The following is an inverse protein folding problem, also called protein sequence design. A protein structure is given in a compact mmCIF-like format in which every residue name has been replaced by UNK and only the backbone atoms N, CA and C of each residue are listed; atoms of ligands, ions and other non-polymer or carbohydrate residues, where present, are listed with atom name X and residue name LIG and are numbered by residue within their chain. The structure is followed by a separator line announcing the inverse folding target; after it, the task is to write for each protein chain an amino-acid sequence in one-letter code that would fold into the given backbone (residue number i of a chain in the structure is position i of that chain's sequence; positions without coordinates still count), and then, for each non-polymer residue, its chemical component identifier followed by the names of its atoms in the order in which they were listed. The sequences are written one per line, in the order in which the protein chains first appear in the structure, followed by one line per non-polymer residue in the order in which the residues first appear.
data_IF_245582923148
#
_entry.id   IF_245582923148
#
_cell.length_a   1.000
_cell.length_b   1.000
_cell.length_c   1.000
_cell.angle_alpha   90.00
_cell.angle_beta   90.00
_cell.angle_gamma   90.00
#
_symmetry.space_group_name_H-M   'P 1'
#
loop_
_entity.id
_entity.type
_entity.pdbx_description
1 polymer ?
#
# COMPACT_ATOMS: atom_id res chain seq x y z
N UNK A 1 -15.09 32.94 14.82
CA UNK A 1 -15.83 31.54 14.28
C UNK A 1 -16.75 31.69 13.39
N UNK A 2 -16.65 31.02 12.26
CA UNK A 2 -17.55 31.22 10.93
C UNK A 2 -18.91 30.47 11.98
N UNK A 3 -20.03 31.31 12.16
CA UNK A 3 -21.21 30.83 12.21
C UNK A 3 -22.08 29.79 11.47
N UNK A 4 -21.19 29.74 10.28
CA UNK A 4 -21.57 29.05 8.90
C UNK A 4 -21.54 27.53 8.96
N UNK A 5 -23.04 27.20 8.99
CA UNK A 5 -23.61 25.77 9.17
C UNK A 5 -23.31 24.54 10.33
N UNK A 6 -23.55 25.04 11.54
CA UNK A 6 -24.03 24.42 12.47
C UNK A 6 -25.69 24.14 12.26
N UNK A 7 -25.52 22.99 11.63
CA UNK A 7 -27.01 22.70 11.26
C UNK A 7 -28.01 22.16 12.40
N UNK A 8 -28.92 22.64 12.64
CA UNK A 8 -30.01 22.39 13.79
C UNK A 8 -30.84 21.21 13.93
N UNK A 9 -30.13 20.27 13.13
CA UNK A 9 -30.59 18.37 12.54
C UNK A 9 -29.73 17.94 12.30
N UNK A 10 -29.60 16.44 11.80
CA UNK A 10 -28.37 15.82 11.24
C UNK A 10 -28.83 15.82 9.99
N UNK A 11 -28.78 15.93 8.81
CA UNK A 11 -29.12 15.77 7.64
C UNK A 11 -29.51 14.09 7.32
N UNK A 12 -28.83 13.04 7.38
CA UNK A 12 -29.48 12.38 7.30
C UNK A 12 -30.81 11.23 8.18
N UNK A 13 -30.52 11.66 9.39
CA UNK A 13 -31.80 10.51 10.26
C UNK A 13 -32.58 12.14 11.19
N UNK A 14 -31.97 13.75 10.70
CA UNK A 14 -32.58 14.46 11.45
C UNK A 14 -32.69 14.74 12.60
N UNK A 15 -32.41 13.86 13.85
CA UNK A 15 -31.45 14.12 15.06
C UNK A 15 -31.36 15.62 15.27
N UNK A 16 -32.01 16.02 16.19
CA UNK A 16 -31.56 17.35 16.38
C UNK A 16 -30.43 17.69 17.31
N UNK A 17 -29.56 18.94 17.68
CA UNK A 17 -28.36 18.94 18.21
C UNK A 17 -28.16 18.45 19.48
N UNK A 18 -27.54 18.17 20.40
CA UNK A 18 -27.71 17.09 21.22
C UNK A 18 -28.95 15.72 21.74
N UNK A 19 -29.16 15.22 20.13
CA UNK A 19 -30.15 14.05 20.69
C UNK A 19 -29.32 12.88 19.81
N UNK A 20 -29.58 11.78 19.73
CA UNK A 20 -28.90 10.68 19.52
C UNK A 20 -29.40 10.66 18.19
N UNK A 21 -28.42 10.05 17.57
CA UNK A 21 -28.77 9.48 16.07
C UNK A 21 -29.84 8.47 15.72
N UNK A 22 -30.08 7.65 15.00
CA UNK A 22 -30.73 6.49 14.62
C UNK A 22 -29.55 5.31 14.18
N UNK A 23 -30.22 4.45 14.72
CA UNK A 23 -29.00 3.04 15.04
C UNK A 23 -28.66 2.75 13.11
N UNK A 24 -28.87 3.29 12.24
CA UNK A 24 -28.56 3.25 10.77
C UNK A 24 -28.49 4.76 9.69
N UNK A 25 -28.23 5.64 10.66
CA UNK A 25 -27.45 7.20 10.52
C UNK A 25 -26.16 6.74 9.87
N UNK A 26 -25.87 7.12 8.94
CA UNK A 26 -24.67 7.14 8.11
C UNK A 26 -23.55 7.83 8.41
N UNK A 27 -24.21 9.16 8.96
CA UNK A 27 -23.26 10.20 10.13
C UNK A 27 -23.10 9.76 10.89
N UNK A 28 -23.35 9.21 11.81
CA UNK A 28 -23.20 8.30 13.16
C UNK A 28 -21.80 7.70 13.20
N UNK A 29 -20.78 8.57 13.64
CA UNK A 29 -19.90 7.79 14.49
C UNK A 29 -20.09 6.65 15.62
N UNK A 30 -19.04 5.72 15.39
CA UNK A 30 -18.83 4.54 16.74
C UNK A 30 -17.69 5.85 17.43
N UNK A 31 -18.53 5.34 18.62
CA UNK A 31 -17.51 6.00 19.81
C UNK A 31 -16.15 5.10 20.30
N UNK A 32 -16.41 4.01 19.91
CA UNK A 32 -15.02 2.99 20.33
C UNK A 32 -13.87 3.67 19.20
N UNK A 33 -14.31 4.36 17.92
CA UNK A 33 -12.97 4.27 16.92
C UNK A 33 -13.60 5.28 16.04
N UNK A 34 -14.36 6.03 16.34
CA UNK A 34 -14.38 7.40 15.23
C UNK A 34 -14.71 6.99 14.11
N UNK A 35 -15.41 6.08 13.43
CA UNK A 35 -15.30 5.78 12.04
C UNK A 35 -16.67 6.26 12.52
N UNK A 36 -17.17 6.34 10.85
CA UNK A 36 -18.69 5.95 10.57
C UNK A 36 -18.92 4.79 11.21
N UNK A 37 -20.36 4.68 11.88
CA UNK A 37 -20.68 3.65 13.00
C UNK A 37 -21.24 2.12 11.88
N UNK A 38 -21.78 2.62 10.61
CA UNK A 38 -22.00 1.50 9.20
C UNK A 38 -21.08 1.67 8.65
N UNK A 39 -19.54 1.80 8.93
CA UNK A 39 -18.21 1.09 8.46
C UNK A 39 -17.24 1.12 9.24
N UNK A 40 -17.74 0.75 10.67
CA UNK A 40 -17.02 0.18 11.59
C UNK A 40 -16.84 -1.38 11.30
N UNK A 41 -15.17 -1.79 11.64
CA UNK A 41 -14.77 -2.98 10.94
C UNK A 41 -15.25 -3.87 11.98
N UNK A 42 -15.09 -3.07 13.57
CA UNK A 42 -15.54 -3.66 14.30
C UNK A 42 -17.43 -3.96 15.05
N UNK A 43 -17.96 -3.57 14.45
CA UNK A 43 -19.58 -3.79 14.00
C UNK A 43 -19.91 -4.74 14.45
N UNK A 44 -19.32 -6.23 13.09
CA UNK A 44 -19.90 -7.45 13.55
C UNK A 44 -18.93 -7.89 14.18
N UNK A 45 -17.84 -7.55 15.06
CA UNK A 45 -17.03 -8.20 16.20
C UNK A 45 -18.11 -8.32 17.17
N UNK A 46 -17.94 -9.91 18.29
CA UNK A 46 -19.05 -9.75 19.75
C UNK A 46 -18.52 -9.24 20.39
N UNK A 47 -19.31 -8.26 21.40
CA UNK A 47 -18.65 -7.30 22.18
C UNK A 47 -18.60 -5.87 21.79
N UNK A 48 -18.21 -5.48 20.69
CA UNK A 48 -18.07 -4.21 20.33
C UNK A 48 -19.45 -3.23 20.34
N UNK A 49 -19.23 -2.60 21.36
CA UNK A 49 -20.48 -1.52 21.79
C UNK A 49 -19.77 -0.18 20.65
N UNK A 50 -20.66 0.13 19.58
CA UNK A 50 -20.39 1.42 19.01
C UNK A 50 -21.71 2.95 19.53
N UNK A 51 -21.36 2.54 20.86
CA UNK A 51 -22.41 3.56 21.44
C UNK A 51 -23.47 4.14 20.56
N UNK A 52 -23.87 5.19 21.26
CA UNK A 52 -24.85 6.03 20.96
C UNK A 52 -24.45 7.88 20.86
N UNK A 53 -23.48 7.72 19.78
CA UNK A 53 -23.56 9.56 19.20
C UNK A 53 -24.48 10.19 18.76
N UNK A 54 -24.39 11.21 19.33
CA UNK A 54 -25.37 12.42 19.40
C UNK A 54 -24.83 12.98 18.38
N UNK A 55 -25.64 14.24 17.80
CA UNK A 55 -25.98 14.91 16.55
C UNK A 55 -25.43 16.09 17.53
N UNK A 56 -23.82 16.71 17.33
CA UNK A 56 -23.37 17.95 17.44
C UNK A 56 -23.32 19.41 17.21
N UNK A 57 -24.15 19.08 15.92
CA UNK A 57 -24.17 20.62 14.64
C UNK A 57 -23.11 20.36 13.74
N UNK A 58 -22.41 19.60 13.79
CA UNK A 58 -21.34 19.85 12.74
C UNK A 58 -20.91 18.33 12.40
N UNK A 59 -20.74 18.02 11.01
CA UNK A 59 -20.49 16.68 10.73
C UNK A 59 -19.37 16.33 10.91
N UNK A 60 -18.96 14.69 11.21
CA UNK A 60 -17.84 13.85 12.20
C UNK A 60 -16.36 14.81 11.67
N UNK A 61 -15.25 14.89 12.45
CA UNK A 61 -14.49 15.22 11.92
C UNK A 61 -14.34 16.56 11.14
N UNK A 62 -15.06 17.50 10.83
CA UNK A 62 -14.86 18.89 10.19
C UNK A 62 -14.38 19.63 10.85
N UNK A 63 -14.46 19.59 12.18
CA UNK A 63 -14.28 20.16 13.37
C UNK A 63 -12.50 20.34 13.86
N UNK A 64 -11.90 19.09 13.75
CA UNK A 64 -10.58 18.66 13.74
C UNK A 64 -9.94 18.68 12.60
N UNK A 65 -10.32 18.58 11.28
CA UNK A 65 -9.97 19.09 10.16
C UNK A 65 -9.46 20.70 10.16
N UNK A 66 -10.63 21.12 10.95
CA UNK A 66 -10.37 22.91 10.84
C UNK A 66 -9.41 23.03 11.89
N UNK A 67 -9.13 22.53 12.78
CA UNK A 67 -8.62 22.87 13.93
C UNK A 67 -6.62 22.31 13.47
N UNK A 68 -6.94 21.25 12.83
CA UNK A 68 -5.82 21.16 12.03
C UNK A 68 -5.37 21.45 11.11
N UNK A 69 -5.59 22.80 10.36
CA UNK A 69 -5.73 23.01 9.09
C UNK A 69 -5.92 22.30 7.65
N UNK A 70 -6.34 21.21 8.13
CA UNK A 70 -6.24 19.93 6.96
C UNK A 70 -7.08 20.26 6.06
N UNK A 71 -7.29 20.96 5.15
CA UNK A 71 -7.72 21.26 3.88
C UNK A 71 -8.01 20.44 2.70
N UNK A 72 -9.10 20.71 1.78
CA UNK A 72 -8.47 19.65 0.55
C UNK A 72 -9.75 20.67 -0.25
N UNK A 73 -9.09 20.69 -1.60
CA UNK A 73 -9.84 21.80 -2.71
C UNK A 73 -10.01 20.29 -3.74
N UNK A 74 -11.25 20.92 -4.59
CA UNK A 74 -11.41 20.28 -5.91
C UNK A 74 -10.63 21.08 -6.68
N UNK A 75 -9.47 20.40 -7.82
CA UNK A 75 -9.02 21.27 -8.57
C UNK A 75 -9.27 20.95 -9.76
N UNK A 76 -10.47 21.75 -10.80
CA UNK A 76 -11.14 20.89 -11.77
C UNK A 76 -9.89 20.72 -12.85
N UNK A 77 -8.49 21.96 -13.04
CA UNK A 77 -7.87 21.64 -14.39
C UNK A 77 -7.39 20.44 -14.15
N UNK A 78 -6.72 20.21 -13.39
CA UNK A 78 -5.94 18.79 -12.88
C UNK A 78 -6.93 17.65 -12.87
N UNK A 79 -8.29 17.98 -12.83
CA UNK A 79 -9.00 16.82 -12.40
C UNK A 79 -8.76 15.89 -11.13
N UNK A 80 -8.72 16.43 -10.20
CA UNK A 80 -8.10 15.60 -8.76
C UNK A 80 -8.32 16.88 -7.52
N UNK A 81 -8.11 16.10 -6.77
CA UNK A 81 -8.19 16.95 -5.28
C UNK A 81 -6.62 17.06 -4.62
N UNK A 82 -6.68 18.35 -4.83
CA UNK A 82 -5.59 19.40 -4.14
C UNK A 82 -5.66 19.73 -2.63
N UNK A 83 -4.68 19.21 -1.24
CA UNK A 83 -4.32 20.25 -0.19
C UNK A 83 -4.20 21.38 -0.04
N UNK A 84 -4.91 21.90 0.86
CA UNK A 84 -4.85 23.25 0.50
C UNK A 84 -4.91 24.35 1.64
N UNK A 85 -4.77 25.79 1.74
CA UNK A 85 -4.77 26.41 3.08
C UNK A 85 -6.34 26.45 3.25
N UNK A 86 -7.10 26.47 4.59
CA UNK A 86 -8.26 26.96 5.07
C UNK A 86 -9.19 28.22 4.47
N UNK A 87 -8.27 29.02 4.03
CA UNK A 87 -8.82 29.99 3.84
C UNK A 87 -8.60 30.33 1.90
N UNK A 88 -8.50 29.20 1.42
CA UNK A 88 -8.57 28.81 -0.18
C UNK A 88 -10.02 28.90 -0.80
N UNK A 89 -10.61 29.57 -1.50
CA UNK A 89 -12.05 29.48 -2.14
C UNK A 89 -12.51 28.30 -2.46
N UNK A 90 -13.27 27.48 -1.99
CA UNK A 90 -14.04 26.37 -2.70
C UNK A 90 -13.01 25.15 -1.37
N UNK A 91 -12.57 25.36 -0.76
CA UNK A 91 -11.35 24.65 0.00
C UNK A 91 -12.88 24.11 1.28
N UNK A 92 -12.57 22.60 1.55
CA UNK A 92 -13.65 21.86 2.78
C UNK A 92 -12.57 20.73 3.54
N UNK A 93 -12.91 20.17 4.12
CA UNK A 93 -12.10 19.50 5.26
C UNK A 93 -11.67 18.56 4.32
N UNK A 94 -10.60 17.88 4.82
CA UNK A 94 -9.66 16.66 4.31
C UNK A 94 -9.81 15.45 5.09
N UNK A 95 -10.88 14.89 5.10
CA UNK A 95 -11.22 13.93 6.05
C UNK A 95 -10.74 12.44 5.51
N UNK A 96 -10.58 12.46 4.12
CA UNK A 96 -9.16 11.13 4.07
C UNK A 96 -8.42 11.66 5.02
N UNK A 97 -7.66 12.82 5.05
CA UNK A 97 -6.67 12.48 5.80
C UNK A 97 -6.70 12.66 7.05
N UNK A 98 -8.01 12.68 7.26
CA UNK A 98 -8.00 12.93 8.89
C UNK A 98 -8.08 11.34 9.51
N UNK A 99 -9.28 10.11 8.49
CA UNK A 99 -9.22 9.23 8.96
C UNK A 99 -8.32 8.40 8.74
N UNK A 100 -7.18 8.75 7.84
CA UNK A 100 -6.03 7.75 7.55
C UNK A 100 -4.49 8.49 8.57
N UNK A 101 -5.03 9.91 8.94
CA UNK A 101 -3.70 9.92 9.64
C UNK A 101 -3.75 10.63 11.12
N UNK A 102 -4.97 10.70 11.32
CA UNK A 102 -5.38 10.75 12.89
C UNK A 102 -5.60 10.12 13.62
N UNK A 103 -5.74 9.80 15.55
CA UNK A 103 -5.80 9.16 15.95
C UNK A 103 -7.07 9.16 16.51
N UNK A 104 -8.16 8.72 16.64
CA UNK A 104 -9.19 8.47 17.71
C UNK A 104 -8.57 8.31 18.82
N UNK A 105 -9.49 9.32 20.02
CA UNK A 105 -9.04 9.26 21.06
C UNK A 105 -10.70 9.16 21.88
N UNK A 106 -11.19 7.31 22.59
CA UNK A 106 -11.93 7.13 23.20
C UNK A 106 -12.77 7.94 23.58
N UNK A 107 -11.89 8.40 24.93
CA UNK A 107 -12.31 9.10 25.93
C UNK A 107 -12.57 10.33 25.69
N UNK A 108 -12.03 10.96 25.07
CA UNK A 108 -12.09 12.55 24.78
C UNK A 108 -13.00 12.37 23.54
N UNK A 109 -13.61 11.52 22.54
CA UNK A 109 -14.36 11.06 21.96
C UNK A 109 -14.16 12.16 20.62
N UNK A 110 -12.83 12.35 20.22
CA UNK A 110 -12.12 13.16 19.18
C UNK A 110 -10.99 12.74 18.43
N UNK A 111 -10.78 13.10 17.54
CA UNK A 111 -9.81 13.13 16.48
C UNK A 111 -8.51 14.01 17.09
N UNK A 112 -7.19 13.08 17.21
CA UNK A 112 -6.23 14.21 17.62
C UNK A 112 -4.96 13.68 16.88
N UNK A 113 -4.29 14.51 16.76
CA UNK A 113 -2.77 14.15 15.48
C UNK A 113 -2.00 13.56 16.52
N UNK A 114 -1.81 12.65 16.01
CA UNK A 114 -0.88 11.73 16.44
C UNK A 114 0.78 11.86 16.27
N UNK A 115 1.18 12.24 17.96
CA UNK A 115 2.97 12.12 18.27
C UNK A 115 3.82 11.24 17.45
N UNK A 116 4.55 12.27 17.09
CA UNK A 116 5.85 11.26 16.29
C UNK A 116 6.73 11.59 17.16
N UNK A 117 8.01 10.41 16.84
CA UNK A 117 9.08 10.67 16.99
C UNK A 117 10.13 10.44 15.43
N UNK A 118 10.77 11.48 15.27
CA UNK A 118 11.86 11.29 14.39
C UNK A 118 12.89 10.48 15.21
N UNK A 119 13.14 8.98 13.98
CA UNK A 119 14.64 8.55 14.49
C UNK A 119 15.39 8.52 13.26
N UNK A 120 16.42 8.85 13.48
CA UNK A 120 17.57 9.00 11.94
C UNK A 120 18.94 8.26 12.15
N UNK A 121 19.61 7.58 11.74
CA UNK A 121 20.74 6.94 11.40
C UNK A 121 21.77 7.45 10.54
N UNK A 122 23.23 7.68 11.06
CA UNK A 122 24.55 7.58 9.78
C UNK A 122 24.52 6.56 9.14
N UNK A 123 24.23 6.25 7.65
CA UNK A 123 24.41 5.11 6.89
C UNK A 123 26.07 5.15 6.19
N UNK A 124 27.11 4.37 6.59
CA UNK A 124 28.28 3.75 6.23
C UNK A 124 28.02 4.39 4.02
N UNK A 125 28.79 5.38 4.28
CA UNK A 125 29.03 5.49 3.00
C UNK A 125 28.38 6.23 2.65
N UNK A 126 26.83 7.16 3.15
CA UNK A 126 26.55 7.62 2.95
C UNK A 126 26.85 9.32 2.46
N UNK A 127 26.29 10.14 1.44
CA UNK A 127 27.07 11.44 1.55
C UNK A 127 25.89 12.21 1.90
N UNK A 128 24.67 11.91 2.62
CA UNK A 128 23.86 12.85 3.10
C UNK A 128 23.81 12.35 4.69
N UNK A 129 23.86 13.88 5.35
CA UNK A 129 24.01 13.83 6.98
C UNK A 129 23.22 13.53 7.56
N UNK A 130 23.35 13.24 8.76
CA UNK A 130 21.85 13.05 9.74
C UNK A 130 20.76 13.86 9.84
N UNK A 131 21.19 15.46 9.82
CA UNK A 131 20.25 16.43 10.07
C UNK A 131 19.96 16.66 8.53
N UNK A 132 20.48 16.48 7.13
CA UNK A 132 19.70 16.61 6.10
C UNK A 132 19.05 15.89 6.11
N UNK A 133 18.83 14.73 6.57
CA UNK A 133 17.82 13.13 6.29
C UNK A 133 16.70 13.55 7.46
N UNK A 134 16.62 14.20 8.82
CA UNK A 134 16.05 14.39 10.09
C UNK A 134 15.00 15.64 9.34
N UNK A 135 15.49 16.33 8.45
CA UNK A 135 15.21 17.58 8.11
C UNK A 135 13.70 17.35 6.78
N UNK A 136 14.38 16.01 5.67
CA UNK A 136 12.74 15.28 5.23
C UNK A 136 12.12 15.13 5.66
N UNK A 137 12.52 13.98 6.92
CA UNK A 137 11.33 13.46 7.69
C UNK A 137 10.64 14.16 8.37
N UNK A 138 10.96 15.40 8.88
CA UNK A 138 10.57 16.29 9.80
C UNK A 138 9.22 17.18 8.58
N UNK A 139 9.51 17.26 7.65
CA UNK A 139 8.83 18.23 6.43
C UNK A 139 7.78 17.28 6.03
N UNK A 140 8.09 16.04 5.97
CA UNK A 140 7.12 14.77 5.56
C UNK A 140 5.89 14.58 6.72
N UNK A 141 6.35 15.05 7.93
CA UNK A 141 5.65 14.75 9.39
C UNK A 141 4.79 16.05 9.04
N UNK A 142 5.26 17.34 8.87
CA UNK A 142 4.45 18.40 8.98
C UNK A 142 3.13 18.41 7.61
N UNK A 143 3.69 17.80 6.46
CA UNK A 143 2.73 17.51 5.40
C UNK A 143 1.91 16.23 5.50
N UNK A 144 2.06 15.26 6.50
CA UNK A 144 0.96 14.65 6.72
C UNK A 144 0.40 14.67 7.38
N UNK A 145 1.02 15.68 8.51
CA UNK A 145 0.21 16.12 9.82
C UNK A 145 0.44 15.65 11.12
N UNK A 146 1.61 14.97 11.14
CA UNK A 146 1.57 14.06 12.60
C UNK A 146 2.35 15.52 13.57
N UNK A 147 2.65 15.31 14.68
CA UNK A 147 2.99 16.32 15.66
C UNK A 147 4.57 15.36 16.29
N UNK A 148 5.57 16.35 15.63
CA UNK A 148 7.01 16.19 15.95
C UNK A 148 7.54 16.05 17.30
N UNK A 149 7.39 15.44 18.66
CA UNK A 149 7.63 15.58 20.25
C UNK A 149 8.98 14.86 20.15
N UNK A 150 9.51 14.95 19.48
CA UNK A 150 11.00 14.23 19.94
C UNK A 150 11.71 13.84 18.45
N UNK A 151 12.74 13.66 18.65
CA UNK A 151 13.57 13.25 18.29
C UNK A 151 15.29 12.51 18.41
N UNK A 152 15.79 11.62 17.68
CA UNK A 152 16.44 10.51 18.15
C UNK A 152 17.78 9.94 17.07
N UNK A 153 18.71 10.04 17.96
CA UNK A 153 20.08 9.29 16.60
C UNK A 153 20.46 8.27 16.96
N UNK A 154 20.79 7.51 16.34
CA UNK A 154 21.95 6.33 16.27
C UNK A 154 21.28 4.93 17.41
N UNK A 155 22.16 4.40 18.01
CA UNK A 155 21.57 3.07 18.96
C UNK A 155 21.21 3.14 20.14
N UNK A 156 21.76 4.31 20.59
CA UNK A 156 21.29 4.89 21.35
C UNK A 156 20.04 5.50 21.96
N UNK A 157 19.99 6.69 21.13
CA UNK A 157 18.60 6.99 20.56
C UNK A 157 17.06 6.01 20.29
N UNK A 158 17.71 5.14 19.28
CA UNK A 158 16.94 3.91 19.10
C UNK A 158 16.22 3.44 20.65
N UNK A 159 16.90 3.07 21.62
CA UNK A 159 15.77 2.58 22.86
C UNK A 159 15.75 3.51 23.63
N UNK A 160 15.69 4.90 23.49
CA UNK A 160 15.05 6.00 24.18
C UNK A 160 13.60 6.10 23.26
N UNK A 161 13.91 6.29 21.90
CA UNK A 161 12.67 6.48 21.30
C UNK A 161 11.52 4.97 21.40
N UNK A 162 12.11 3.94 21.55
CA UNK A 162 11.31 2.56 22.06
C UNK A 162 10.46 2.83 23.50
N UNK A 163 11.16 3.47 24.81
CA UNK A 163 10.70 3.45 25.72
C UNK A 163 9.65 5.20 25.73
N UNK A 164 9.65 6.09 25.22
CA UNK A 164 9.11 7.20 24.93
C UNK A 164 7.42 6.65 24.41
N UNK A 165 7.47 5.33 23.10
CA UNK A 165 6.79 4.90 23.06
C UNK A 165 5.63 4.05 24.24
N UNK A 166 6.70 3.32 24.40
CA UNK A 166 6.20 2.35 25.51
C UNK A 166 5.39 3.56 26.62
N UNK A 167 6.04 4.66 26.52
CA UNK A 167 5.04 5.17 28.10
C UNK A 167 4.10 5.96 27.69
N UNK A 168 4.13 5.69 26.18
CA UNK A 168 2.79 6.71 25.44
C UNK A 168 3.13 8.55 25.15
N UNK A 169 4.28 8.98 25.45
CA UNK A 169 4.71 9.96 24.56
C UNK A 169 4.46 10.18 22.73
N UNK A 170 4.57 8.81 22.42
CA UNK A 170 4.32 9.14 20.73
C UNK A 170 3.82 7.73 20.55
N UNK A 171 2.59 7.66 19.54
CA UNK A 171 2.10 6.94 18.62
C UNK A 171 2.79 6.58 17.57
N UNK A 172 4.19 7.00 17.05
CA UNK A 172 4.68 6.83 16.02
C UNK A 172 6.40 7.18 16.43
N UNK A 173 7.13 6.04 15.48
CA UNK A 173 8.59 6.48 14.87
C UNK A 173 8.77 6.43 14.00
N UNK A 174 9.06 7.76 13.19
CA UNK A 174 9.02 8.00 11.81
C UNK A 174 10.82 8.28 11.60
N UNK A 175 10.75 6.89 10.49
CA UNK A 175 11.98 6.90 10.17
C UNK A 175 12.38 7.66 8.59
N UNK A 176 13.41 8.42 8.02
CA UNK A 176 13.43 8.70 6.64
C UNK A 176 13.52 7.54 5.92
N UNK A 177 13.88 6.70 6.15
CA UNK A 177 13.68 4.97 4.90
C UNK A 177 13.92 4.01 5.69
N UNK A 178 13.75 2.67 5.18
CA UNK A 178 13.57 1.60 5.94
C UNK A 178 15.00 1.13 6.36
N UNK A 179 16.26 1.29 5.69
CA UNK A 179 17.32 1.41 5.85
C UNK A 179 17.92 1.60 6.76
N UNK A 180 17.57 2.88 7.66
CA UNK A 180 17.78 3.22 8.76
C UNK A 180 17.67 2.86 9.93
N UNK A 181 16.50 2.00 10.01
CA UNK A 181 16.27 1.19 11.08
C UNK A 181 17.29 -0.24 11.11
N UNK A 182 18.16 -0.62 9.88
CA UNK A 182 19.54 -1.47 9.93
C UNK A 182 19.56 -2.45 8.97
N UNK A 183 19.97 -3.05 8.74
CA UNK A 183 20.49 -4.68 7.69
C UNK A 183 19.39 -5.93 8.13
N UNK A 184 18.59 -6.53 7.08
CA UNK A 184 18.01 -7.67 7.20
C UNK A 184 17.22 -7.77 8.20
N UNK A 185 17.40 -9.07 9.00
CA UNK A 185 17.05 -9.42 10.20
C UNK A 185 16.63 -8.22 11.40
N UNK A 186 17.65 -6.88 11.40
CA UNK A 186 17.84 -5.99 12.22
C UNK A 186 16.46 -4.82 12.06
N UNK A 187 16.29 -4.80 10.67
CA UNK A 187 14.97 -4.14 10.51
C UNK A 187 13.14 -4.53 11.13
N UNK A 188 13.44 -5.78 10.84
CA UNK A 188 12.19 -6.24 11.32
C UNK A 188 12.19 -6.71 13.04
N UNK A 189 13.34 -6.91 13.00
CA UNK A 189 13.24 -6.57 14.89
C UNK A 189 12.81 -5.62 15.73
N UNK A 190 13.45 -4.25 15.22
CA UNK A 190 12.79 -3.10 15.39
C UNK A 190 11.92 -2.40 14.77
N UNK A 191 10.90 -2.95 13.87
CA UNK A 191 9.72 -2.80 13.70
C UNK A 191 8.85 -3.58 14.61
N UNK A 192 9.12 -4.67 14.78
CA UNK A 192 7.89 -5.36 15.78
C UNK A 192 8.59 -5.13 17.44
N UNK A 193 9.73 -4.18 17.67
CA UNK A 193 9.69 -3.30 19.34
C UNK A 193 9.13 -2.46 19.16
N UNK A 194 9.15 -1.79 17.96
CA UNK A 194 7.82 -0.27 18.12
C UNK A 194 6.19 -0.22 18.62
N UNK A 195 6.37 -1.64 17.74
CA UNK A 195 4.51 -2.53 18.40
C UNK A 195 4.45 -2.96 18.87
N UNK A 196 5.44 -3.90 19.68
CA UNK A 196 5.37 -4.21 21.04
C UNK A 196 5.18 -3.00 21.70
N UNK A 197 5.89 -2.51 22.12
CA UNK A 197 5.37 -0.97 22.70
C UNK A 197 4.30 -0.28 22.51
N UNK A 198 3.72 -0.41 21.53
CA UNK A 198 1.94 -0.27 21.11
C UNK A 198 1.68 1.14 20.36
N UNK A 199 3.27 1.53 19.40
CA UNK A 199 3.51 2.18 18.80
C UNK A 199 3.25 1.22 17.36
N UNK A 200 3.88 2.74 16.10
CA UNK A 200 3.88 1.96 14.81
C UNK A 200 5.17 2.80 13.94
N UNK A 201 5.74 2.44 13.14
CA UNK A 201 6.45 2.86 11.86
C UNK A 201 6.18 3.68 11.21
N UNK A 202 6.63 4.84 10.88
CA UNK A 202 6.28 5.33 9.63
C UNK A 202 7.38 5.86 9.08
N UNK A 203 7.12 6.71 7.97
CA UNK A 203 7.83 7.59 7.34
C UNK A 203 7.97 7.91 5.62
N UNK A 204 8.27 8.75 4.51
CA UNK A 204 8.50 9.22 3.28
C UNK A 204 8.72 7.90 2.25
N UNK A 205 9.77 6.64 3.15
CA UNK A 205 9.92 5.77 2.29
C UNK A 205 9.45 4.36 3.01
N UNK A 206 8.80 4.75 4.37
CA UNK A 206 7.97 3.35 4.52
C UNK A 206 6.86 3.34 5.31
N UNK A 207 6.01 2.81 4.41
CA UNK A 207 4.56 3.02 4.97
C UNK A 207 4.07 1.43 5.19
N UNK A 208 3.63 1.31 6.23
CA UNK A 208 3.46 -0.38 7.01
C UNK A 208 1.86 -0.46 7.16
N UNK A 209 1.05 -1.53 6.36
CA UNK A 209 -0.73 -1.37 6.60
C UNK A 209 -0.26 -1.94 8.33
N UNK A 210 -1.97 -1.90 8.60
CA UNK A 210 -2.42 -2.42 9.77
C UNK A 210 -2.00 -4.00 9.69
N UNK A 211 -1.69 -4.32 8.99
CA UNK A 211 -1.28 -6.22 8.68
C UNK A 211 0.25 -6.29 9.18
N UNK A 212 0.64 -5.14 9.15
CA UNK A 212 2.47 -5.23 9.43
C UNK A 212 3.35 -5.19 8.42
N UNK A 213 2.49 -5.42 6.77
CA UNK A 213 3.41 -5.13 6.02
C UNK A 213 3.74 -3.84 5.40
N UNK A 214 5.04 -4.03 5.11
CA UNK A 214 5.35 -2.69 4.20
C UNK A 214 4.85 -2.73 2.91
N UNK A 215 3.89 -1.70 2.47
CA UNK A 215 3.28 -0.86 1.52
C UNK A 215 4.68 -0.03 0.75
N UNK A 216 5.27 -0.89 -0.79
CA UNK A 216 5.83 -0.17 -1.24
C UNK A 216 6.56 1.12 -1.49
N UNK A 217 7.73 1.80 -0.88
CA UNK A 217 8.28 2.80 -0.93
C UNK A 217 7.81 3.58 -1.92
N UNK A 218 6.73 4.18 -2.41
CA UNK A 218 6.43 4.99 -3.34
C UNK A 218 7.03 6.71 -2.81
N UNK A 219 7.97 6.77 -3.17
CA UNK A 219 8.10 8.50 -3.46
C UNK A 219 6.90 8.97 -4.58
N UNK A 220 5.82 9.30 -4.91
CA UNK A 220 5.19 10.11 -5.29
C UNK A 220 3.85 10.54 -4.31
N UNK A 221 3.78 12.43 -4.40
CA UNK A 221 4.20 13.43 -5.35
C UNK A 221 4.82 13.92 -4.91
N UNK A 222 6.46 14.57 -5.26
CA UNK A 222 7.11 15.63 -5.47
C UNK A 222 6.48 16.05 -7.14
N UNK A 223 5.65 16.74 -7.29
CA UNK A 223 4.76 17.11 -8.52
C UNK A 223 5.92 17.82 -9.34
N UNK A 224 6.30 19.22 -8.73
CA UNK A 224 7.48 20.14 -8.66
C UNK A 224 8.91 20.25 -8.96
N UNK A 225 9.64 18.83 -8.49
CA UNK A 225 10.90 18.75 -8.62
C UNK A 225 11.41 17.94 -9.92
N UNK A 226 9.83 16.93 -10.59
CA UNK A 226 10.50 16.87 -11.88
C UNK A 226 10.58 17.97 -13.16
N UNK A 227 9.63 18.76 -12.82
CA UNK A 227 9.14 19.42 -14.24
C UNK A 227 10.18 20.35 -14.03
N UNK A 228 10.66 20.91 -13.58
CA UNK A 228 12.23 21.43 -13.95
C UNK A 228 13.91 21.04 -14.19
N UNK A 229 13.39 19.33 -14.20
CA UNK A 229 14.32 18.44 -15.06
C UNK A 229 14.05 17.73 -16.16
N UNK A 230 12.90 17.91 -16.70
CA UNK A 230 12.48 17.66 -18.08
C UNK A 230 12.70 18.71 -19.73
N UNK A 231 13.55 19.61 -19.19
CA UNK A 231 13.96 20.36 -20.60
C UNK A 231 15.66 19.99 -20.19
N UNK A 232 15.70 19.12 -21.02
CA UNK A 232 17.48 19.18 -21.83
C UNK A 232 18.61 18.45 -20.71
N UNK A 233 18.53 17.68 -20.97
CA UNK A 233 19.59 16.68 -21.12
C UNK A 233 18.97 15.08 -21.13
N UNK A 234 18.76 14.53 -22.15
CA UNK A 234 18.51 13.25 -22.70
C UNK A 234 19.83 11.97 -21.82
N UNK A 235 19.15 11.78 -20.69
CA UNK A 235 20.10 10.19 -20.40
C UNK A 235 19.33 9.10 -20.51
N UNK A 236 19.76 8.64 -21.70
CA UNK A 236 19.72 7.54 -22.07
C UNK A 236 19.58 6.44 -21.01
N UNK A 237 19.41 5.36 -20.84
CA UNK A 237 18.91 4.44 -19.80
C UNK A 237 19.96 3.12 -20.15
N UNK A 238 20.60 2.67 -19.07
CA UNK A 238 21.29 1.16 -19.26
C UNK A 238 20.90 0.58 -20.27
N UNK A 239 19.55 0.31 -20.63
CA UNK A 239 18.70 -0.56 -21.34
C UNK A 239 18.65 0.04 -22.48
N UNK A 240 18.44 0.93 -23.02
CA UNK A 240 18.09 1.78 -24.10
C UNK A 240 19.58 1.96 -24.87
N UNK A 241 20.80 2.16 -23.92
CA UNK A 241 21.85 1.76 -24.76
C UNK A 241 22.89 0.67 -25.09
N UNK A 242 21.97 -0.76 -24.25
CA UNK A 242 22.08 -2.14 -24.36
C UNK A 242 21.11 -2.56 -26.19
N UNK A 243 20.36 -2.09 -25.60
CA UNK A 243 19.32 -2.29 -26.75
C UNK A 243 19.98 -1.73 -28.08
N UNK A 244 20.10 -0.35 -28.38
CA UNK A 244 20.88 -0.08 -29.46
C UNK A 244 22.45 -0.58 -30.00
N UNK A 245 23.07 -0.87 -29.06
CA UNK A 245 24.23 -1.63 -29.35
C UNK A 245 23.79 -3.04 -29.95
N UNK A 246 23.27 -4.03 -29.03
CA UNK A 246 22.98 -4.87 -29.63
C UNK A 246 21.90 -5.12 -31.36
N UNK A 247 20.96 -4.38 -31.35
CA UNK A 247 20.35 -3.91 -32.92
C UNK A 247 21.56 -3.05 -33.92
N UNK A 248 22.10 -2.26 -33.39
CA UNK A 248 23.73 -2.09 -34.43
C UNK A 248 24.32 -3.28 -34.64
N UNK A 249 24.86 -4.16 -33.82
CA UNK A 249 25.47 -5.14 -33.74
C UNK A 249 25.24 -6.21 -35.07
N UNK A 250 23.75 -6.68 -34.76
CA UNK A 250 23.53 -7.77 -34.95
C UNK A 250 21.83 -7.50 -36.13
N UNK A 251 21.70 -6.27 -35.95
CA UNK A 251 20.23 -6.06 -36.57
C UNK A 251 19.01 -6.56 -36.50
N UNK A 252 18.88 -7.54 -35.20
CA UNK A 252 17.79 -8.19 -34.77
C UNK A 252 18.41 -8.42 -32.82
N UNK A 253 16.71 -8.80 -32.12
CA UNK A 253 17.33 -9.10 -31.09
C UNK A 253 16.86 -10.40 -30.80
N UNK A 254 16.33 -11.41 -31.73
CA UNK A 254 16.10 -12.77 -31.96
C UNK A 254 17.37 -13.11 -31.53
N UNK A 255 17.45 -14.42 -30.12
CA UNK A 255 18.32 -14.93 -29.54
C UNK A 255 18.96 -15.44 -30.80
N UNK A 256 18.22 -16.98 -31.45
CA UNK A 256 18.45 -17.95 -32.42
C UNK A 256 19.13 -17.30 -34.13
N UNK A 257 19.19 -16.41 -34.40
CA UNK A 257 19.56 -15.52 -35.56
C UNK A 257 20.94 -14.93 -34.68
N UNK A 258 20.78 -13.96 -33.75
CA UNK A 258 22.29 -13.35 -32.98
C UNK A 258 23.19 -14.40 -32.67
N UNK A 259 22.78 -15.69 -32.04
CA UNK A 259 23.92 -16.96 -32.02
C UNK A 259 24.26 -17.60 -33.52
N UNK A 260 23.50 -17.51 -34.79
CA UNK A 260 24.31 -17.55 -35.86
C UNK A 260 24.91 -16.13 -36.75
N UNK A 261 25.05 -15.24 -36.21
CA UNK A 261 25.75 -14.01 -36.22
C UNK A 261 26.82 -14.09 -35.13
N UNK A 262 27.48 -14.65 -34.40
CA UNK A 262 28.23 -14.87 -33.57
C UNK A 262 27.95 -14.32 -31.91
N UNK A 263 26.82 -14.02 -31.90
CA UNK A 263 26.84 -13.35 -30.59
C UNK A 263 27.16 -14.59 -28.99
N UNK A 264 27.44 -14.06 -28.12
CA UNK A 264 27.96 -14.73 -27.21
C UNK A 264 26.50 -14.86 -26.31
N UNK A 265 26.83 -15.83 -24.82
CA UNK A 265 25.33 -16.40 -24.11
C UNK A 265 25.26 -14.95 -23.52
N UNK A 266 25.64 -14.09 -23.38
CA UNK A 266 25.54 -12.96 -22.28
C UNK A 266 24.93 -11.91 -23.33
N UNK A 267 25.38 -11.63 -24.20
CA UNK A 267 24.56 -10.73 -25.48
C UNK A 267 23.48 -11.54 -25.92
N UNK A 268 23.53 -12.69 -25.85
CA UNK A 268 21.65 -13.35 -26.24
C UNK A 268 20.75 -12.85 -24.91
N UNK A 269 21.63 -13.73 -23.67
CA UNK A 269 20.67 -13.21 -22.27
C UNK A 269 20.24 -11.64 -22.15
N UNK A 270 21.05 -11.04 -22.89
CA UNK A 270 20.68 -9.46 -22.66
C UNK A 270 19.73 -8.88 -23.65
N UNK A 271 19.45 -9.67 -24.95
CA UNK A 271 18.70 -9.61 -25.82
C UNK A 271 17.31 -9.81 -25.41
N UNK A 272 17.40 -11.27 -25.10
CA UNK A 272 15.85 -12.04 -24.40
C UNK A 272 15.67 -11.05 -23.14
N UNK A 273 16.15 -9.92 -22.47
CA UNK A 273 15.89 -9.75 -21.76
C UNK A 273 14.88 -8.36 -21.76
N UNK A 274 15.50 -8.25 -23.25
CA UNK A 274 15.22 -6.51 -23.59
C UNK A 274 13.95 -7.23 -24.56
N UNK A 275 13.59 -8.29 -25.64
CA UNK A 275 12.46 -8.57 -25.90
C UNK A 275 11.45 -9.07 -25.09
N UNK A 276 11.72 -9.42 -23.64
CA UNK A 276 11.04 -9.40 -22.35
C UNK A 276 10.00 -8.33 -21.87
N UNK A 277 11.18 -7.45 -22.00
CA UNK A 277 10.39 -6.25 -21.91
C UNK A 277 9.53 -5.07 -22.44
N UNK A 278 10.04 -5.36 -23.44
CA UNK A 278 9.49 -4.60 -24.71
C UNK A 278 8.60 -5.15 -26.05
N UNK A 279 7.85 -6.50 -25.22
CA UNK A 279 6.88 -7.07 -25.53
C UNK A 279 6.95 -8.01 -26.78
N UNK A 280 7.81 -7.91 -27.14
CA UNK A 280 7.72 -7.83 -28.96
C UNK A 280 7.47 -9.95 -28.52
N UNK A 281 6.59 -10.06 -29.40
CA UNK A 281 6.22 -11.85 -29.57
C UNK A 281 7.25 -12.91 -29.91
N UNK A 282 8.52 -13.29 -28.80
CA UNK A 282 8.86 -14.46 -28.95
C UNK A 282 7.94 -15.21 -28.83
N UNK A 283 7.66 -16.61 -29.65
CA UNK A 283 6.52 -17.23 -29.36
C UNK A 283 6.79 -18.01 -28.16
N UNK A 284 5.92 -17.97 -27.42
CA UNK A 284 6.24 -18.22 -26.17
C UNK A 284 5.06 -19.34 -25.47
N UNK A 285 5.37 -20.87 -25.36
CA UNK A 285 4.66 -21.29 -24.29
C UNK A 285 3.74 -20.64 -23.55
N UNK A 286 2.05 -20.49 -23.65
CA UNK A 286 1.27 -19.25 -22.72
C UNK A 286 1.59 -19.46 -21.59
N UNK A 287 1.89 -18.78 -20.56
CA UNK A 287 1.98 -18.91 -18.89
C UNK A 287 0.34 -19.49 -18.50
N UNK A 288 0.72 -20.84 -17.83
CA UNK A 288 -0.30 -21.17 -17.12
C UNK A 288 -0.51 -20.31 -16.02
N UNK A 289 -2.10 -19.72 -15.49
CA UNK A 289 -2.05 -19.27 -14.45
C UNK A 289 -3.08 -20.11 -13.83
N UNK A 290 -2.97 -21.03 -12.32
CA UNK A 290 -4.20 -21.50 -12.19
C UNK A 290 -4.80 -20.41 -10.94
N UNK A 291 -6.07 -20.87 -11.72
CA UNK A 291 -7.13 -20.57 -10.53
C UNK A 291 -8.15 -21.35 -9.60
N UNK A 292 -8.44 -20.73 -8.25
CA UNK A 292 -9.08 -21.79 -7.30
C UNK A 292 -10.97 -21.57 -7.90
N UNK A 293 -11.23 -23.00 -7.64
CA UNK A 293 -12.55 -23.15 -8.02
C UNK A 293 -13.48 -22.36 -7.05
N UNK A 294 -14.47 -21.92 -7.37
CA UNK A 294 -15.55 -21.11 -5.85
C UNK A 294 -15.95 -22.20 -5.25
N UNK A 295 -15.95 -23.24 -5.33
CA UNK A 295 -16.28 -24.43 -4.51
C UNK A 295 -15.67 -24.22 -3.04
N UNK A 296 -16.17 -24.33 -2.28
CA UNK A 296 -16.11 -24.02 -0.95
C UNK A 296 -14.83 -24.49 -0.29
N UNK A 297 -13.70 -23.83 -0.55
CA UNK A 297 -12.06 -24.34 0.05
C UNK A 297 -12.25 -24.22 1.38
N UNK A 298 -13.09 -24.29 2.39
CA UNK A 298 -13.27 -24.87 3.16
C UNK A 298 -13.89 -26.09 3.78
N UNK A 299 -14.64 -26.55 2.77
CA UNK A 299 -15.17 -28.06 2.56
C UNK A 299 -14.09 -28.83 2.43
N UNK A 300 -13.12 -28.26 1.07
CA UNK A 300 -11.96 -29.10 1.12
C UNK A 300 -10.78 -29.22 2.37
N UNK A 301 -10.75 -28.19 2.64
CA UNK A 301 -9.97 -27.86 3.93
C UNK A 301 -10.80 -28.46 5.32
N UNK A 302 -11.63 -28.91 5.53
CA UNK A 302 -12.22 -29.38 6.87
C UNK A 302 -11.46 -31.44 7.20
N UNK A 303 -11.32 -31.05 8.59
CA UNK A 303 -10.42 -31.89 8.90
C UNK A 303 -9.35 -31.75 8.50
N UNK A 304 -8.31 -31.11 7.85
CA UNK A 304 -6.72 -30.85 7.64
C UNK A 304 -6.43 -30.19 8.64
N UNK A 305 -7.05 -29.41 9.96
CA UNK A 305 -6.36 -28.80 10.93
C UNK A 305 -5.93 -27.62 10.07
N UNK A 306 -6.08 -26.87 8.73
CA UNK A 306 -5.56 -25.20 8.27
C UNK A 306 -7.11 -24.61 8.89
N UNK A 307 -6.75 -23.64 9.06
CA UNK A 307 -7.59 -22.42 9.71
C UNK A 307 -8.54 -22.18 8.37
N UNK A 308 -9.89 -22.07 8.24
CA UNK A 308 -10.89 -21.88 7.72
C UNK A 308 -10.12 -20.66 6.78
N UNK A 309 -10.27 -20.48 5.20
CA UNK A 309 -9.86 -19.56 4.36
C UNK A 309 -10.96 -18.68 4.06
N UNK A 310 -11.07 -17.50 4.82
CA UNK A 310 -11.81 -16.72 4.43
C UNK A 310 -11.34 -15.86 2.90
N UNK A 311 -11.97 -15.55 1.46
CA UNK A 311 -11.53 -14.91 0.48
C UNK A 311 -11.83 -13.50 0.72
N UNK A 312 -9.97 -12.77 0.39
CA UNK A 312 -10.14 -11.34 0.83
C UNK A 312 -11.23 -10.68 -0.52
N UNK A 313 -11.51 -9.59 0.24
CA UNK A 313 -12.35 -8.60 -0.62
C UNK A 313 -12.17 -8.26 -2.10
N UNK A 314 -10.91 -8.49 -2.71
CA UNK A 314 -9.90 -8.49 -3.82
C UNK A 314 -9.73 -9.38 -4.86
N UNK A 315 -10.41 -10.66 -4.76
CA UNK A 315 -10.12 -11.96 -5.17
C UNK A 315 -11.23 -11.39 -6.57
N UNK A 316 -11.01 -11.46 -8.04
CA UNK A 316 -12.29 -11.94 -8.90
C UNK A 316 -12.30 -12.96 -9.81
N UNK A 317 -13.56 -12.92 -9.74
CA UNK A 317 -14.33 -14.06 -10.29
C UNK A 317 -13.60 -14.21 -12.06
N UNK A 318 -13.72 -15.02 -12.62
CA UNK A 318 -12.90 -14.93 -14.13
C UNK A 318 -13.35 -16.59 -14.43
N UNK A 319 -13.42 -16.75 -16.02
CA UNK A 319 -13.42 -17.82 -16.70
C UNK A 319 -12.10 -18.70 -16.97
N UNK A 320 -12.73 -19.75 -16.75
CA UNK A 320 -11.36 -21.08 -17.29
C UNK A 320 -11.40 -20.60 -18.83
N UNK A 321 -10.09 -20.69 -19.49
CA UNK A 321 -10.12 -20.52 -21.16
C UNK A 321 -10.77 -21.79 -21.01
N UNK A 322 -10.31 -22.98 -20.81
CA UNK A 322 -10.57 -24.31 -21.47
C UNK A 322 -12.20 -24.85 -21.33
N UNK A 323 -12.58 -25.07 -20.02
CA UNK A 323 -13.61 -25.47 -19.61
C UNK A 323 -14.80 -24.68 -19.03
N UNK A 324 -14.48 -23.34 -19.18
CA UNK A 324 -15.51 -21.98 -19.04
C UNK A 324 -15.77 -21.53 -17.81
N UNK A 325 -15.35 -22.76 -16.96
CA UNK A 325 -16.06 -22.92 -15.04
C UNK A 325 -15.61 -21.00 -14.79
N UNK A 326 -16.46 -20.85 -13.44
CA UNK A 326 -16.15 -19.70 -12.97
C UNK A 326 -14.63 -20.07 -12.07
N UNK A 327 -13.74 -19.23 -11.88
CA UNK A 327 -12.42 -19.11 -10.93
C UNK A 327 -11.92 -18.35 -10.03
N UNK A 328 -11.34 -18.40 -9.24
CA UNK A 328 -10.91 -17.00 -8.54
C UNK A 328 -9.52 -16.89 -8.55
N UNK A 329 -9.21 -15.84 -9.08
CA UNK A 329 -7.74 -15.19 -9.34
C UNK A 329 -7.76 -13.98 -8.48
N UNK A 330 -6.22 -14.01 -7.73
CA UNK A 330 -5.91 -12.83 -6.38
C UNK A 330 -5.51 -11.56 -7.56
N UNK A 331 -5.15 -10.65 -6.71
CA UNK A 331 -5.05 -9.11 -7.51
C UNK A 331 -3.81 -9.50 -7.98
N UNK A 332 -2.88 -10.03 -8.02
CA UNK A 332 -1.53 -9.98 -8.74
C UNK A 332 -1.28 -11.09 -9.89
N UNK A 333 -2.37 -11.86 -10.01
CA UNK A 333 -2.65 -12.72 -11.17
C UNK A 333 -3.67 -12.19 -12.46
N UNK A 334 -4.45 -11.32 -11.25
CA UNK A 334 -5.04 -10.36 -12.13
C UNK A 334 -4.61 -9.89 -12.99
N UNK A 335 -3.38 -8.94 -12.28
CA UNK A 335 -2.29 -8.31 -12.89
C UNK A 335 -1.47 -8.45 -13.76
N UNK A 336 -1.35 -9.53 -14.33
CA UNK A 336 -0.46 -10.65 -14.60
C UNK A 336 -1.45 -11.05 -16.12
N UNK A 337 -2.51 -11.21 -16.14
CA UNK A 337 -3.34 -11.70 -17.03
C UNK A 337 -3.55 -10.44 -17.90
N UNK A 338 -3.98 -9.19 -17.23
CA UNK A 338 -4.37 -7.86 -17.82
C UNK A 338 -2.95 -7.87 -18.73
N UNK A 339 -1.92 -7.65 -17.90
CA UNK A 339 -0.98 -6.99 -18.42
C UNK A 339 0.05 -7.79 -19.97
N UNK A 340 -0.35 -9.26 -20.34
CA UNK A 340 -0.33 -9.78 -21.35
C UNK A 340 -1.18 -10.64 -21.66
N UNK A 341 -2.28 -10.89 -21.72
CA UNK A 341 -3.86 -11.34 -22.37
C UNK A 341 -3.03 -12.33 -23.54
N UNK A 342 -2.95 -12.21 -24.53
CA UNK A 342 -2.00 -13.11 -25.42
C UNK A 342 -0.82 -14.10 -25.04
N UNK A 343 -0.22 -13.79 -23.97
CA UNK A 343 0.47 -14.87 -23.18
C UNK A 343 0.28 -15.81 -21.46
N UNK A 344 -0.65 -15.28 -21.47
CA UNK A 344 -1.08 -15.79 -19.79
C UNK A 344 -2.71 -16.87 -19.99
N UNK A 345 -2.89 -17.95 -19.70
CA UNK A 345 -4.08 -18.81 -19.80
C UNK A 345 -4.81 -18.70 -18.26
N UNK A 346 -5.69 -18.62 -17.70
CA UNK A 346 -6.43 -18.31 -16.67
C UNK A 346 -6.99 -19.79 -16.64
N UNK A 347 -6.71 -21.28 -15.95
CA UNK A 347 -7.50 -22.01 -16.14
C UNK A 347 -7.45 -22.49 -14.81
N UNK A 348 -8.43 -23.18 -14.84
CA UNK A 348 -9.20 -24.06 -13.40
C UNK A 348 -8.05 -25.11 -13.35
N UNK A 349 -8.57 -25.50 -11.77
CA UNK A 349 -7.25 -26.66 -11.39
C UNK A 349 -7.08 -27.73 -12.44
N UNK A 350 -8.05 -28.47 -12.77
CA UNK A 350 -8.36 -30.07 -13.55
C UNK A 350 -7.45 -29.35 -14.91
N UNK A 351 -7.69 -28.32 -15.90
CA UNK A 351 -7.09 -27.80 -16.99
C UNK A 351 -6.34 -27.80 -17.03
N UNK A 352 -5.43 -26.45 -16.02
CA UNK A 352 -4.13 -26.52 -15.34
C UNK A 352 -3.16 -27.51 -15.72
N UNK A 353 -3.76 -29.01 -14.64
CA UNK A 353 -3.44 -29.64 -14.42
C UNK A 353 -3.26 -30.81 -16.07
N UNK A 354 -4.37 -30.66 -16.49
CA UNK A 354 -4.09 -31.38 -18.38
C UNK A 354 -3.13 -30.95 -19.02
N UNK A 355 -3.36 -29.22 -18.88
CA UNK A 355 -2.27 -28.43 -20.07
C UNK A 355 -0.54 -28.77 -19.41
N UNK A 356 -0.24 -29.06 -18.05
CA UNK A 356 1.13 -28.96 -17.77
C UNK A 356 1.32 -30.68 -18.09
N UNK A 357 0.60 -31.40 -17.93
CA UNK A 357 0.52 -32.80 -18.39
C UNK A 357 0.49 -33.16 -20.26
N UNK A 358 -0.28 -32.38 -21.16
CA UNK A 358 0.01 -31.98 -22.07
C UNK A 358 1.67 -31.45 -22.54
N UNK A 359 1.98 -30.54 -21.72
CA UNK A 359 3.29 -30.33 -22.30
C UNK A 359 4.63 -30.73 -22.01
N UNK A 360 4.06 -32.01 -21.35
CA UNK A 360 5.18 -32.88 -21.04
C UNK A 360 6.27 -32.52 -19.66
N UNK A 361 5.54 -31.07 -18.79
CA UNK A 361 6.21 -30.75 -17.62
C UNK A 361 5.50 -31.52 -16.32
N UNK A 362 6.62 -31.25 -15.43
CA UNK A 362 5.74 -32.10 -13.98
C UNK A 362 5.28 -30.72 -13.82
N UNK A 363 3.79 -31.61 -13.04
CA UNK A 363 3.06 -30.72 -12.22
C UNK A 363 3.63 -29.50 -11.50
N UNK A 364 3.44 -28.27 -12.31
CA UNK A 364 4.26 -27.14 -11.63
C UNK A 364 2.74 -26.80 -10.50
N UNK A 365 2.07 -26.88 -10.13
CA UNK A 365 1.11 -26.25 -8.80
C UNK A 365 1.70 -25.31 -8.15
N UNK A 366 2.21 -24.30 -9.46
CA UNK A 366 2.55 -22.80 -8.76
C UNK A 366 1.56 -22.58 -7.66
N UNK A 367 2.22 -22.19 -6.53
CA UNK A 367 1.81 -21.95 -5.30
C UNK A 367 1.02 -20.93 -5.16
N UNK A 368 -0.64 -21.61 -4.46
CA UNK A 368 -1.97 -20.90 -4.72
C UNK A 368 -1.92 -19.78 -3.46
N UNK A 369 -0.43 -19.41 -2.73
CA UNK A 369 0.02 -18.36 -1.98
C UNK A 369 0.53 -17.63 -2.17
N UNK A 370 0.53 -16.18 -2.19
CA UNK A 370 1.98 -14.98 -2.36
C UNK A 370 2.88 -15.24 -2.21
N UNK A 371 3.64 -16.18 -1.91
CA UNK A 371 5.01 -16.40 -2.07
C UNK A 371 5.93 -16.26 -2.78
N UNK A 372 7.09 -15.28 -2.33
CA UNK A 372 8.53 -14.66 -3.74
C UNK A 372 9.07 -15.64 -4.34
N UNK A 373 8.34 -16.46 -4.70
CA UNK A 373 9.12 -17.08 -5.81
C UNK A 373 10.67 -18.21 -5.94
N UNK A 374 10.44 -18.94 -4.62
CA UNK A 374 11.86 -19.36 -4.56
C UNK A 374 11.45 -21.28 -3.92
N UNK A 375 11.66 -21.79 -4.86
CA UNK A 375 11.60 -23.83 -4.78
C UNK A 375 12.27 -24.00 -3.24
N UNK A 376 11.32 -24.65 -2.46
CA UNK A 376 12.17 -25.20 -1.40
C UNK A 376 11.66 -27.22 -1.70
N UNK A 377 12.16 -28.09 -1.90
CA UNK A 377 11.97 -29.19 -1.72
C UNK A 377 11.90 -29.75 -0.49
N UNK A 378 11.20 -30.40 0.35
CA UNK A 378 11.37 -31.03 1.46
C UNK A 378 12.71 -32.28 1.39
N UNK A 379 13.36 -31.75 1.80
CA UNK A 379 13.84 -33.44 2.76
C UNK A 379 13.81 -33.52 4.17
#
# INVERSE_FOLDING_TARGET
MDEELLRGSCPACEAGIGKTHADDCDVAECLACGLKRMHCPSSAAKGHDPGRAVWTGDWPGHRECRQFGWHIRWDADAGQWKRCAPDVPGSGPDLTRLYRFGRWDADARRWRRRPALLYSRAMRGGRATVEEITEVAERWCAEVGYEVVGQYVGTRGWREAIADVADGAADLVVVPSVERLGLGKQVFDRIRAVRDAGGDIAGPGVQIDASGRVMAARLSSTDEVWERSTMDDGKRSAFDVAREALLNRYGTLDPDRMRALGADEVEVGAAVNIARRDGQGMARERRVILACPPVNINELLAGTGTPPYVPTIEHSIVRCVDCRSEVWIGPRQRQAALAAPEATLVLCMPDAIAETARRGQPAIVGHLGGGDGRPRLPG
#
